data_IF_516696802645
#
_entry.id   IF_516696802645
#
_cell.length_a   1.000
_cell.length_b   1.000
_cell.length_c   1.000
_cell.angle_alpha   90.00
_cell.angle_beta   90.00
_cell.angle_gamma   90.00
#
_symmetry.space_group_name_H-M   'P 1'
#
loop_
_entity.id
_entity.type
_entity.pdbx_description
1 polymer ?
#
# COMPACT_ATOMS: atom_id res chain seq x y z
N UNK A 1 21.30 -5.66 19.20
CA UNK A 1 21.23 -5.67 20.49
C UNK A 1 19.99 -7.09 20.40
N UNK A 2 19.95 -7.87 21.64
CA UNK A 2 18.64 -8.74 21.77
C UNK A 2 17.27 -8.10 21.82
N UNK A 3 16.20 -9.04 22.12
CA UNK A 3 14.88 -8.71 22.10
C UNK A 3 15.16 -8.27 23.87
N UNK A 4 15.27 -8.95 24.70
CA UNK A 4 15.93 -9.08 25.97
C UNK A 4 16.22 -7.74 26.72
N UNK A 5 17.53 -7.18 25.89
CA UNK A 5 18.14 -5.80 25.96
C UNK A 5 17.51 -4.72 25.33
N UNK A 6 16.56 -4.70 24.30
CA UNK A 6 15.46 -3.61 24.27
C UNK A 6 14.51 -3.68 25.49
N UNK A 7 13.52 -4.54 25.44
CA UNK A 7 13.08 -4.39 26.58
C UNK A 7 13.52 -4.00 27.92
N UNK A 8 14.62 -4.08 28.65
CA UNK A 8 14.94 -3.81 29.70
C UNK A 8 15.78 -2.43 29.56
N UNK A 9 16.30 -1.67 28.00
CA UNK A 9 15.99 -0.50 28.26
C UNK A 9 14.63 0.25 27.77
N UNK A 10 14.04 -0.01 27.56
CA UNK A 10 12.31 0.28 27.22
C UNK A 10 11.67 0.62 28.91
N UNK A 11 11.64 -0.65 29.73
CA UNK A 11 11.33 -0.50 31.10
C UNK A 11 12.04 -0.12 31.67
N UNK A 12 13.66 0.69 31.88
CA UNK A 12 14.07 1.15 32.53
C UNK A 12 13.60 3.02 32.52
N UNK A 13 13.47 3.25 30.89
CA UNK A 13 12.78 4.09 30.47
C UNK A 13 11.39 4.52 31.08
N UNK A 14 10.67 3.73 31.10
CA UNK A 14 9.17 4.14 31.76
C UNK A 14 9.06 3.77 33.08
N UNK A 15 10.17 3.75 33.57
CA UNK A 15 10.03 4.00 35.47
C UNK A 15 10.60 5.29 35.77
N UNK A 16 11.51 5.74 34.75
CA UNK A 16 11.53 7.13 35.55
C UNK A 16 10.56 8.26 34.41
N UNK A 17 10.10 8.30 33.19
CA UNK A 17 9.29 8.88 32.67
C UNK A 17 7.89 9.03 32.79
N UNK A 18 7.33 10.24 32.63
CA UNK A 18 5.99 9.88 31.93
C UNK A 18 5.93 9.84 30.14
N UNK A 19 5.12 9.10 30.38
CA UNK A 19 5.00 8.64 28.37
C UNK A 19 3.69 8.38 28.50
N UNK A 20 2.88 8.20 27.13
CA UNK A 20 2.12 8.54 26.62
C UNK A 20 2.52 7.63 25.11
N UNK A 21 2.12 6.40 25.06
CA UNK A 21 2.83 5.43 23.99
C UNK A 21 1.22 5.12 23.62
N UNK A 22 1.81 5.44 21.92
CA UNK A 22 0.58 4.84 21.12
C UNK A 22 1.35 3.24 20.36
N UNK A 23 -0.03 2.16 20.37
CA UNK A 23 0.39 1.23 19.64
C UNK A 23 -0.54 1.32 18.71
N UNK A 24 -0.49 1.32 17.39
CA UNK A 24 -1.33 1.84 16.33
C UNK A 24 -1.47 -0.13 15.62
N UNK A 25 -2.83 0.07 15.65
CA UNK A 25 -2.98 -1.53 14.56
C UNK A 25 -2.48 -2.86 15.34
N UNK A 26 -2.71 -3.47 16.22
CA UNK A 26 -2.65 -4.65 16.89
C UNK A 26 -3.38 -5.55 16.14
N UNK A 27 -3.01 -6.66 16.36
CA UNK A 27 -3.78 -7.31 15.64
C UNK A 27 -4.50 -8.92 16.43
N UNK A 28 -3.33 -9.37 17.38
CA UNK A 28 -2.93 -10.79 18.00
C UNK A 28 -3.18 -10.08 19.28
N UNK A 29 -3.47 -10.92 20.29
CA UNK A 29 -3.31 -11.39 21.96
C UNK A 29 -2.36 -11.43 22.09
N UNK A 30 -1.32 -12.09 21.60
CA UNK A 30 0.26 -12.91 21.76
C UNK A 30 0.93 -11.21 21.28
N UNK A 31 0.83 -10.80 20.54
CA UNK A 31 1.33 -9.12 20.11
C UNK A 31 1.69 -8.41 21.32
N UNK A 32 0.53 -8.80 22.24
CA UNK A 32 0.41 -7.92 23.77
C UNK A 32 1.57 -8.34 24.50
N UNK A 33 1.64 -9.82 24.35
CA UNK A 33 2.09 -10.75 25.55
C UNK A 33 3.79 -10.07 25.28
N UNK A 34 4.57 -10.02 23.94
CA UNK A 34 5.88 -9.66 23.42
C UNK A 34 6.16 -8.15 24.19
N UNK A 35 5.28 -7.37 24.16
CA UNK A 35 6.06 -5.90 24.48
C UNK A 35 5.44 -5.62 25.89
N UNK A 36 4.79 -6.51 26.30
CA UNK A 36 3.77 -6.23 27.95
C UNK A 36 5.48 -6.35 29.08
N UNK A 37 6.44 -7.42 29.14
CA UNK A 37 7.21 -7.36 29.81
C UNK A 37 8.26 -6.11 30.03
N UNK A 38 8.23 -5.23 29.08
CA UNK A 38 8.82 -4.07 28.94
C UNK A 38 8.08 -2.80 29.85
N UNK A 39 6.98 -3.09 30.47
CA UNK A 39 5.83 -1.92 30.89
C UNK A 39 6.16 -2.42 32.50
N UNK A 40 6.70 -1.25 33.10
CA UNK A 40 6.41 -1.31 34.81
C UNK A 40 5.44 -1.33 35.17
N UNK A 41 5.22 -2.19 35.93
CA UNK A 41 3.83 -1.85 37.00
C UNK A 41 3.15 -1.04 37.86
N UNK A 42 4.46 -0.41 38.24
CA UNK A 42 4.10 0.87 38.71
C UNK A 42 5.09 2.09 37.89
N UNK A 43 4.19 3.26 36.83
CA UNK A 43 5.01 4.17 36.23
C UNK A 43 4.33 5.38 36.11
N UNK A 44 4.53 6.20 35.25
CA UNK A 44 3.73 7.15 34.76
C UNK A 44 3.64 7.62 33.51
N UNK A 45 3.34 6.19 33.18
CA UNK A 45 3.06 5.92 31.69
C UNK A 45 1.50 5.19 31.12
N UNK A 46 0.87 5.82 29.74
CA UNK A 46 -0.23 5.28 29.29
C UNK A 46 -0.08 4.88 28.35
N UNK A 47 -1.21 3.91 27.85
CA UNK A 47 -1.05 3.03 26.67
C UNK A 47 -2.47 3.13 25.79
N UNK A 48 -2.23 4.43 24.86
CA UNK A 48 -3.35 4.19 23.56
C UNK A 48 -3.12 3.21 23.01
N UNK A 49 -4.42 2.24 22.65
CA UNK A 49 -4.07 1.04 21.95
C UNK A 49 -5.08 0.96 20.68
N UNK A 50 -5.20 0.61 19.93
CA UNK A 50 -5.89 0.72 18.75
C UNK A 50 -5.82 -0.91 18.25
N UNK A 51 -6.41 -1.31 17.67
CA UNK A 51 -7.41 -2.80 17.43
C UNK A 51 -8.69 -2.70 16.39
N UNK A 52 -8.87 -3.68 15.44
CA UNK A 52 -9.43 -3.82 14.95
C UNK A 52 -10.66 -5.14 15.87
N UNK A 53 -9.68 -5.58 16.76
CA UNK A 53 -10.67 -6.88 17.82
C UNK A 53 -10.41 -6.14 19.20
N UNK A 54 -10.90 -6.06 19.58
CA UNK A 54 -12.12 -5.48 21.24
C UNK A 54 -11.09 -6.77 22.22
N UNK A 55 -10.54 -7.73 21.49
CA UNK A 55 -10.05 -8.82 22.25
C UNK A 55 -8.56 -8.71 22.77
N UNK A 56 -7.75 -7.54 21.80
CA UNK A 56 -6.58 -7.66 21.74
C UNK A 56 -6.21 -6.08 23.28
N UNK A 57 -7.25 -5.38 23.31
CA UNK A 57 -7.44 -4.09 24.65
C UNK A 57 -7.66 -5.24 25.92
N UNK A 58 -8.90 -5.93 25.86
CA UNK A 58 -9.31 -6.71 27.15
C UNK A 58 -8.09 -7.30 27.72
N UNK A 59 -7.39 -8.28 26.82
CA UNK A 59 -6.40 -8.77 27.23
C UNK A 59 -4.97 -8.32 27.74
N UNK A 60 -4.90 -7.09 27.30
CA UNK A 60 -3.91 -6.06 27.65
C UNK A 60 -3.98 -5.53 29.50
N UNK A 61 -5.08 -5.30 29.66
CA UNK A 61 -5.93 -4.47 30.54
C UNK A 61 -7.55 -5.17 31.01
N UNK A 62 -7.87 -5.77 31.41
CA UNK A 62 -9.58 -6.18 31.69
C UNK A 62 -10.52 -4.53 32.17
N UNK A 63 -9.45 -4.09 32.23
CA UNK A 63 -10.16 -2.59 33.17
C UNK A 63 -9.87 -1.54 31.94
N UNK A 64 -9.16 -1.53 30.84
CA UNK A 64 -9.04 -0.69 29.73
C UNK A 64 -10.03 0.16 29.51
N UNK A 65 -10.32 1.19 29.54
CA UNK A 65 -11.47 1.91 28.60
C UNK A 65 -11.30 1.71 27.29
N UNK A 66 -11.89 0.94 26.67
CA UNK A 66 -12.30 0.71 25.33
C UNK A 66 -13.69 1.78 24.61
N UNK A 67 -12.77 2.59 23.67
CA UNK A 67 -13.85 3.65 22.88
C UNK A 67 -14.06 2.71 21.46
N UNK A 68 -15.02 2.97 21.18
CA UNK A 68 -15.76 1.77 19.61
C UNK A 68 -15.81 3.21 18.58
N UNK A 69 -15.00 4.39 17.55
CA UNK A 69 -15.56 4.71 17.32
C UNK A 69 -16.80 4.48 16.38
N UNK A 70 -17.73 5.63 15.99
CA UNK A 70 -19.15 5.17 15.35
C UNK A 70 -18.67 5.82 13.81
N UNK A 71 -19.79 4.83 13.36
CA UNK A 71 -19.85 5.85 12.03
C UNK A 71 -20.30 6.78 12.09
N UNK A 72 -20.17 7.35 10.47
CA UNK A 72 -20.68 8.88 10.30
C UNK A 72 -21.87 8.17 10.21
N UNK A 73 -22.55 9.93 10.75
CA UNK A 73 -24.08 10.25 10.13
C UNK A 73 -24.41 10.32 8.72
N UNK A 74 -25.24 10.26 8.13
CA UNK A 74 -25.29 10.67 6.57
C UNK A 74 -25.17 11.73 6.35
N UNK A 75 -25.29 12.95 7.91
CA UNK A 75 -25.35 14.44 7.60
C UNK A 75 -23.52 14.68 7.84
N UNK A 76 -22.98 14.23 8.30
CA UNK A 76 -22.15 13.91 8.92
C UNK A 76 -21.01 13.28 7.53
N UNK A 77 -21.66 12.52 6.72
CA UNK A 77 -20.95 12.08 5.87
C UNK A 77 -20.86 13.24 4.65
N UNK A 78 -22.25 13.75 4.37
CA UNK A 78 -22.14 14.88 3.41
C UNK A 78 -21.62 15.82 3.25
N UNK A 79 -21.33 16.06 4.77
CA UNK A 79 -20.41 17.61 5.02
C UNK A 79 -18.62 16.93 4.93
N UNK A 80 -18.34 15.61 4.97
CA UNK A 80 -17.43 15.11 4.69
C UNK A 80 -16.95 15.47 2.96
N UNK A 81 -17.96 14.58 2.76
CA UNK A 81 -18.09 14.09 1.29
C UNK A 81 -17.93 15.94 0.19
N UNK A 82 -18.41 16.54 0.89
CA UNK A 82 -18.49 18.46 -0.16
C UNK A 82 -17.29 18.82 0.26
N UNK A 83 -16.64 18.55 1.13
CA UNK A 83 -15.35 19.89 1.46
C UNK A 83 -14.19 18.73 0.44
N UNK A 84 -14.35 17.25 -0.15
CA UNK A 84 -13.69 16.91 -0.87
C UNK A 84 -14.18 16.66 -2.84
N UNK A 85 -15.25 16.39 -2.89
CA UNK A 85 -15.92 16.72 -3.82
C UNK A 85 -16.16 18.33 -4.80
N UNK A 86 -16.65 18.90 -3.73
CA UNK A 86 -16.08 20.13 -4.31
C UNK A 86 -14.99 20.92 -3.73
N UNK A 87 -13.78 21.15 -3.54
CA UNK A 87 -12.68 22.04 -2.71
C UNK A 87 -13.07 23.23 -3.58
N UNK A 88 -13.36 24.12 -2.53
CA UNK A 88 -13.32 25.82 -2.77
C UNK A 88 -12.22 26.33 -3.02
N UNK A 89 -12.09 26.71 -4.47
CA UNK A 89 -11.10 27.21 -5.04
C UNK A 89 -11.84 28.29 -5.88
N UNK A 90 -11.84 29.74 -4.81
CA UNK A 90 -11.70 31.14 -5.47
C UNK A 90 -13.21 31.24 -6.44
N UNK A 91 -13.99 30.54 -6.48
CA UNK A 91 -15.11 31.55 -7.25
C UNK A 91 -16.61 31.10 -6.66
N UNK A 92 -16.68 32.66 -6.58
CA UNK A 92 -18.15 32.71 -6.12
C UNK A 92 -19.21 32.55 -6.86
N UNK A 93 -19.05 31.38 -7.46
CA UNK A 93 -20.66 31.25 -8.77
C UNK A 93 -20.44 29.44 -8.71
N UNK A 94 -19.24 28.44 -8.25
CA UNK A 94 -20.29 27.12 -8.11
C UNK A 94 -21.12 26.61 -7.00
N UNK A 95 -22.33 27.22 -7.72
CA UNK A 95 -23.92 26.99 -7.70
C UNK A 95 -23.82 24.70 -7.69
N UNK A 96 -23.55 24.30 -6.64
CA UNK A 96 -23.64 23.01 -6.56
C UNK A 96 -25.15 22.84 -7.29
N UNK A 97 -24.90 22.12 -8.53
CA UNK A 97 -26.53 21.91 -8.98
C UNK A 97 -27.01 21.08 -8.09
N UNK A 98 -28.72 20.93 -7.72
CA UNK A 98 -29.27 20.60 -7.11
C UNK A 98 -29.42 18.74 -7.44
N UNK A 99 -29.03 18.88 -8.82
CA UNK A 99 -29.29 17.18 -9.19
C UNK A 99 -27.94 16.72 -8.58
N UNK A 100 -26.55 17.15 -8.56
CA UNK A 100 -25.46 16.69 -8.05
C UNK A 100 -25.72 16.66 -6.97
N UNK A 101 -26.04 17.78 -5.85
CA UNK A 101 -26.48 17.39 -4.67
C UNK A 101 -26.95 16.68 -3.91
N UNK A 102 -28.45 16.37 -4.78
CA UNK A 102 -28.89 15.08 -4.47
C UNK A 102 -28.51 13.90 -4.95
N UNK A 103 -27.75 13.44 -6.16
CA UNK A 103 -27.40 11.77 -6.52
C UNK A 103 -25.91 11.64 -5.25
N UNK A 104 -25.19 12.78 -5.39
CA UNK A 104 -24.03 12.99 -4.35
C UNK A 104 -24.36 12.50 -2.94
N UNK A 105 -25.75 12.59 -2.66
CA UNK A 105 -26.70 12.19 -1.15
C UNK A 105 -27.09 11.06 -1.35
N UNK A 106 -27.50 10.40 -2.30
CA UNK A 106 -28.14 9.17 -2.84
C UNK A 106 -26.54 8.25 -2.65
N UNK A 107 -25.30 8.59 -2.98
CA UNK A 107 -24.27 7.93 -3.48
C UNK A 107 -23.54 7.77 -1.66
N UNK A 108 -23.24 8.24 -1.34
CA UNK A 108 -22.98 8.09 0.21
C UNK A 108 -23.49 7.35 1.11
N UNK A 109 -24.51 7.15 0.54
CA UNK A 109 -25.59 6.31 1.49
C UNK A 109 -24.67 4.71 1.46
N UNK A 110 -24.52 4.79 0.22
CA UNK A 110 -23.58 3.23 0.10
C UNK A 110 -22.08 3.04 0.57
N UNK A 111 -22.26 4.03 1.25
CA UNK A 111 -20.33 4.12 2.16
C UNK A 111 -20.66 3.62 3.63
N UNK A 112 -21.83 3.53 4.30
CA UNK A 112 -22.35 2.81 5.30
C UNK A 112 -21.84 3.60 6.15
N UNK A 113 -21.55 4.89 6.00
CA UNK A 113 -20.81 6.31 7.17
C UNK A 113 -19.43 5.54 7.59
N UNK A 114 -18.58 5.05 6.59
CA UNK A 114 -17.34 4.93 6.64
C UNK A 114 -16.18 5.77 5.92
N UNK A 115 -15.47 6.78 7.25
CA UNK A 115 -15.11 8.04 6.43
C UNK A 115 -14.50 7.59 5.23
N UNK A 116 -13.43 6.63 5.35
CA UNK A 116 -12.63 6.15 3.93
C UNK A 116 -13.34 6.12 2.70
N UNK A 117 -14.47 4.83 2.50
CA UNK A 117 -15.69 5.03 1.74
C UNK A 117 -15.94 6.59 0.87
N UNK A 118 -17.09 7.27 1.79
CA UNK A 118 -16.95 8.40 1.77
C UNK A 118 -15.97 9.36 1.00
N UNK A 119 -14.50 9.80 1.54
CA UNK A 119 -13.51 10.29 0.87
C UNK A 119 -12.87 9.85 -0.17
N UNK A 120 -13.05 8.41 -0.91
CA UNK A 120 -12.91 7.57 -1.92
C UNK A 120 -14.09 7.97 -3.11
N UNK A 121 -15.19 7.71 -2.78
CA UNK A 121 -16.48 8.26 -3.48
C UNK A 121 -16.22 10.15 -3.74
N UNK A 122 -15.88 11.29 -3.03
CA UNK A 122 -15.52 12.61 -3.01
C UNK A 122 -14.50 12.34 -3.95
N UNK A 123 -13.28 11.59 -3.60
CA UNK A 123 -12.45 12.33 -4.61
C UNK A 123 -12.27 11.92 -6.27
N UNK A 124 -13.30 10.15 -6.20
CA UNK A 124 -13.64 10.11 -7.63
C UNK A 124 -14.60 11.05 -8.10
N UNK A 125 -15.27 11.48 -7.72
CA UNK A 125 -15.70 12.79 -7.88
C UNK A 125 -15.37 14.12 -8.24
N UNK A 126 -14.96 14.50 -7.32
CA UNK A 126 -13.81 15.60 -7.75
C UNK A 126 -13.34 16.33 -8.95
N UNK A 127 -12.82 14.60 -9.93
CA UNK A 127 -12.02 14.37 -10.80
C UNK A 127 -13.00 14.51 -12.02
N UNK A 128 -14.72 14.45 -11.41
CA UNK A 128 -15.20 14.61 -12.32
C UNK A 128 -16.20 15.90 -12.51
N UNK A 129 -15.90 16.75 -13.12
CA UNK A 129 -16.21 18.07 -13.57
C UNK A 129 -17.93 18.26 -13.80
N UNK A 130 -18.35 16.97 -15.00
CA UNK A 130 -19.78 17.52 -14.99
C UNK A 130 -21.16 16.67 -15.10
N UNK A 131 -22.26 17.26 -15.17
CA UNK A 131 -23.24 16.30 -14.55
C UNK A 131 -23.35 15.08 -14.91
N UNK A 132 -23.12 14.96 -16.18
CA UNK A 132 -22.82 13.59 -17.51
C UNK A 132 -22.05 12.77 -16.44
N UNK A 133 -21.07 12.97 -16.49
CA UNK A 133 -19.93 12.16 -15.63
C UNK A 133 -20.13 11.80 -13.94
N UNK A 134 -21.01 12.64 -13.12
CA UNK A 134 -21.71 12.40 -12.26
C UNK A 134 -22.89 11.33 -12.03
N UNK A 135 -23.63 11.53 -13.23
CA UNK A 135 -24.53 10.81 -13.45
C UNK A 135 -24.55 9.53 -14.28
N UNK A 136 -22.91 9.16 -14.64
CA UNK A 136 -22.44 7.98 -15.17
C UNK A 136 -22.36 7.65 -13.98
N UNK A 137 -21.50 7.65 -12.93
CA UNK A 137 -20.88 6.74 -11.95
C UNK A 137 -22.14 6.54 -10.83
N UNK A 138 -23.07 7.82 -10.86
CA UNK A 138 -24.63 7.29 -10.43
C UNK A 138 -25.19 5.57 -10.29
N UNK A 139 -25.32 5.89 -11.86
CA UNK A 139 -25.94 5.11 -12.75
C UNK A 139 -25.21 3.27 -12.58
N UNK A 140 -23.73 3.21 -12.51
CA UNK A 140 -23.07 2.64 -11.77
C UNK A 140 -23.14 1.49 -10.79
N UNK A 141 -22.97 2.73 -9.94
CA UNK A 141 -22.90 2.80 -8.60
C UNK A 141 -24.75 1.59 -8.34
N UNK A 142 -25.66 2.21 -9.13
CA UNK A 142 -26.98 1.86 -8.89
C UNK A 142 -27.14 0.35 -9.33
N UNK A 143 -26.35 0.20 -10.85
CA UNK A 143 -26.09 -0.90 -11.44
C UNK A 143 -25.68 -2.35 -10.47
N UNK A 144 -24.38 -1.93 -10.37
CA UNK A 144 -23.98 -2.92 -9.73
C UNK A 144 -24.81 -3.49 -8.39
N UNK A 145 -25.63 -2.75 -7.40
CA UNK A 145 -26.26 -3.43 -6.31
C UNK A 145 -27.13 -4.04 -6.77
N UNK A 146 -28.07 -3.34 -7.87
CA UNK A 146 -29.12 -3.69 -7.79
C UNK A 146 -28.40 -5.88 -9.03
N UNK A 147 -27.42 -6.02 -9.26
CA UNK A 147 -26.97 -6.84 -10.00
C UNK A 147 -26.89 -8.17 -9.05
N UNK A 148 -26.27 -7.67 -8.02
CA UNK A 148 -26.11 -9.10 -6.49
C UNK A 148 -24.89 -9.71 -6.98
N UNK A 149 -23.58 -8.81 -6.76
CA UNK A 149 -22.46 -9.80 -6.61
C UNK A 149 -22.90 -10.21 -5.41
N UNK A 150 -22.64 -11.26 -5.28
CA UNK A 150 -22.92 -11.92 -3.55
C UNK A 150 -21.46 -11.48 -3.05
N UNK A 151 -21.29 -10.34 -1.63
CA UNK A 151 -20.40 -10.37 -0.87
C UNK A 151 -21.54 -10.67 0.63
N UNK A 152 -21.08 -11.75 1.40
CA UNK A 152 -21.86 -11.35 2.71
C UNK A 152 -21.68 -10.69 3.94
N UNK A 153 -22.95 -9.89 3.80
CA UNK A 153 -23.27 -8.95 4.33
C UNK A 153 -23.49 -7.11 3.61
N UNK A 154 -24.75 -7.47 3.55
CA UNK A 154 -24.77 -6.18 2.50
C UNK A 154 -24.40 -4.12 2.32
N UNK A 155 -23.94 -4.49 3.69
CA UNK A 155 -23.58 -3.21 3.56
C UNK A 155 -21.99 -3.45 3.69
N UNK A 156 -21.19 -4.12 3.68
CA UNK A 156 -19.87 -4.46 3.40
C UNK A 156 -19.93 -4.32 1.96
N UNK A 157 -20.58 -5.17 1.64
CA UNK A 157 -20.66 -5.54 -0.21
C UNK A 157 -21.04 -3.98 -0.97
N UNK A 158 -21.74 -2.83 -0.05
CA UNK A 158 -21.26 -1.79 -0.96
C UNK A 158 -20.46 -1.00 -0.75
N UNK A 159 -19.89 -1.11 0.17
CA UNK A 159 -18.80 0.17 0.79
C UNK A 159 -17.34 -0.30 -0.65
N UNK A 160 -17.42 -1.86 -0.07
CA UNK A 160 -15.85 -2.04 -1.66
C UNK A 160 -16.55 -1.92 -2.55
N UNK A 161 -17.94 -2.03 -3.31
CA UNK A 161 -18.51 -1.78 -4.69
C UNK A 161 -17.87 0.02 -4.72
N UNK A 162 -18.17 0.81 -3.99
CA UNK A 162 -17.48 2.53 -4.26
C UNK A 162 -16.14 2.28 -4.30
N UNK A 163 -15.19 1.29 -3.35
CA UNK A 163 -13.38 1.15 -3.21
C UNK A 163 -13.26 0.85 -5.01
N UNK A 164 -13.88 -0.18 -5.27
CA UNK A 164 -13.42 -0.83 -6.30
C UNK A 164 -13.74 -0.14 -7.60
N UNK A 165 -15.30 0.70 -7.57
CA UNK A 165 -15.72 1.63 -8.91
C UNK A 165 -14.34 3.08 -8.64
N UNK A 166 -14.18 3.23 -8.02
CA UNK A 166 -12.98 4.32 -7.79
C UNK A 166 -11.55 4.00 -8.46
N UNK A 167 -11.19 2.77 -8.24
CA UNK A 167 -10.22 1.77 -8.82
C UNK A 167 -10.77 1.90 -10.69
N UNK A 168 -11.75 1.22 -10.94
CA UNK A 168 -12.17 1.15 -12.32
C UNK A 168 -12.37 2.65 -12.93
N UNK A 169 -12.72 3.37 -12.38
CA UNK A 169 -12.67 5.11 -12.83
C UNK A 169 -10.80 5.62 -13.13
N UNK A 170 -9.99 4.79 -12.31
CA UNK A 170 -9.13 5.40 -12.93
C UNK A 170 -8.51 5.38 -15.14
N UNK A 171 -7.69 6.37 -14.68
CA UNK A 171 -6.64 6.49 -16.07
C UNK A 171 -6.17 5.19 -15.57
N UNK A 172 -5.45 4.70 -17.00
CA UNK A 172 -4.68 3.47 -17.36
C UNK A 172 -3.21 3.08 -16.61
N UNK A 173 -2.59 4.62 -16.73
CA UNK A 173 -1.40 4.76 -16.53
C UNK A 173 -1.44 4.63 -14.66
N UNK A 174 -2.69 5.11 -14.02
CA UNK A 174 -2.50 5.01 -12.58
C UNK A 174 -3.59 3.32 -12.09
N UNK A 175 -4.13 3.41 -12.71
CA UNK A 175 -4.20 1.62 -12.26
C UNK A 175 -3.24 0.47 -12.62
N UNK A 176 -2.34 0.91 -13.27
CA UNK A 176 -1.01 0.53 -13.48
C UNK A 176 0.28 0.59 -12.26
N UNK A 177 -0.08 2.09 -12.06
CA UNK A 177 0.32 2.60 -10.78
C UNK A 177 0.18 2.05 -9.28
N UNK A 178 -1.69 2.01 -9.74
CA UNK A 178 -1.76 1.56 -8.14
C UNK A 178 -1.66 0.29 -8.02
N UNK A 179 -2.05 -1.17 -9.06
CA UNK A 179 -1.51 -2.59 -9.33
C UNK A 179 0.10 -2.38 -8.92
N UNK A 180 1.22 -1.59 -9.17
CA UNK A 180 2.47 -2.00 -8.44
C UNK A 180 2.66 -1.68 -7.23
N UNK A 181 1.87 -1.24 -6.34
CA UNK A 181 1.81 -0.76 -5.18
C UNK A 181 1.44 -2.50 -4.62
N UNK A 182 0.95 -3.29 -5.20
CA UNK A 182 0.84 -5.17 -4.25
C UNK A 182 2.15 -5.35 -4.24
N UNK A 183 3.21 -4.91 -4.80
CA UNK A 183 4.49 -5.60 -4.67
C UNK A 183 4.73 -5.34 -3.31
N UNK A 184 4.40 -4.46 -2.33
CA UNK A 184 4.65 -3.91 -1.13
C UNK A 184 3.60 -4.80 0.40
N UNK A 185 4.62 -5.30 1.42
CA UNK A 185 3.44 -5.73 2.40
C UNK A 185 2.83 -4.76 2.83
N UNK A 186 1.67 -5.04 3.66
CA UNK A 186 0.91 -4.61 4.43
C UNK A 186 1.79 -3.47 5.70
N UNK A 187 1.24 -2.31 5.56
CA UNK A 187 1.89 -1.41 6.22
C UNK A 187 3.18 -0.68 5.64
N UNK A 188 3.85 -0.90 4.71
CA UNK A 188 4.85 -0.59 4.39
C UNK A 188 4.76 1.14 3.59
N UNK A 189 6.03 1.75 4.11
CA UNK A 189 6.12 2.56 4.13
C UNK A 189 7.03 2.48 2.66
N UNK A 190 6.39 3.11 1.53
CA UNK A 190 7.14 3.09 -0.08
C UNK A 190 7.71 4.65 0.24
N UNK A 191 9.12 4.30 -0.62
CA UNK A 191 10.01 5.41 -0.77
C UNK A 191 9.65 5.69 -2.22
N UNK A 192 9.28 6.78 -2.51
CA UNK A 192 8.46 7.59 -3.65
C UNK A 192 9.62 7.54 -4.55
N UNK A 193 11.01 8.14 -4.43
CA UNK A 193 12.24 7.98 -5.19
C UNK A 193 12.34 6.45 -5.62
N UNK A 194 12.28 5.63 -4.80
CA UNK A 194 12.66 4.12 -5.36
C UNK A 194 11.43 3.81 -5.78
N UNK A 195 10.16 3.62 -5.70
CA UNK A 195 9.06 3.43 -6.56
C UNK A 195 9.17 4.24 -7.99
N UNK A 196 9.64 5.82 -7.80
CA UNK A 196 9.63 5.81 -9.08
C UNK A 196 10.67 5.46 -10.48
N UNK A 197 12.00 4.95 -10.07
CA UNK A 197 12.70 3.82 -10.75
C UNK A 197 12.18 2.42 -11.18
N UNK A 198 11.25 1.88 -10.14
CA UNK A 198 10.38 1.21 -10.40
C UNK A 198 9.46 0.85 -11.14
N UNK A 199 8.76 2.06 -11.75
CA UNK A 199 7.93 2.06 -12.98
C UNK A 199 8.48 2.51 -14.06
N UNK A 200 9.53 3.45 -14.02
CA UNK A 200 10.53 3.99 -15.10
C UNK A 200 10.78 2.60 -15.66
N UNK A 201 11.50 1.72 -14.98
CA UNK A 201 11.94 0.11 -15.18
C UNK A 201 10.70 -0.93 -15.83
N UNK A 202 9.65 -0.71 -15.55
CA UNK A 202 8.41 -1.38 -15.89
C UNK A 202 7.65 -0.96 -16.94
N UNK A 203 8.36 0.43 -17.71
CA UNK A 203 7.67 1.02 -18.99
C UNK A 203 6.35 1.06 -18.49
N UNK A 204 5.70 1.81 -17.44
CA UNK A 204 4.24 2.25 -16.95
C UNK A 204 3.70 3.74 -18.26
N UNK A 205 2.85 3.41 -18.86
CA UNK A 205 2.45 4.86 -19.49
C UNK A 205 2.40 6.45 -18.73
N UNK A 206 3.50 6.97 -19.20
CA UNK A 206 3.27 8.32 -18.70
C UNK A 206 1.49 9.12 -18.61
N UNK A 207 1.50 9.93 -17.70
CA UNK A 207 0.17 10.47 -17.89
C UNK A 207 0.43 12.10 -19.56
N UNK A 208 -0.70 12.08 -19.77
CA UNK A 208 -0.35 13.30 -20.84
C UNK A 208 0.53 14.60 -20.37
N UNK A 209 1.19 15.03 -21.26
CA UNK A 209 2.60 16.23 -20.89
C UNK A 209 2.95 15.98 -20.08
N UNK A 210 3.85 15.39 -19.53
CA UNK A 210 5.04 14.43 -19.11
C UNK A 210 6.07 14.05 -19.76
N UNK A 211 6.14 13.98 -20.95
CA UNK A 211 7.03 13.28 -21.97
C UNK A 211 8.37 13.50 -21.90
N UNK A 212 9.00 15.11 -21.45
CA UNK A 212 9.92 15.54 -20.99
C UNK A 212 10.08 14.83 -19.29
N UNK A 213 9.51 15.15 -18.58
CA UNK A 213 9.74 14.86 -17.24
C UNK A 213 10.40 14.01 -16.97
N UNK A 214 11.08 13.56 -15.41
CA UNK A 214 11.85 13.17 -14.90
C UNK A 214 11.08 11.76 -14.70
N UNK A 215 11.81 10.44 -13.96
CA UNK A 215 10.80 9.84 -13.60
C UNK A 215 10.32 9.77 -12.38
N UNK A 216 11.05 10.45 -11.49
CA UNK A 216 10.75 10.83 -10.55
C UNK A 216 9.43 11.73 -10.22
N UNK A 217 9.13 12.70 -11.28
CA UNK A 217 8.22 13.75 -11.14
C UNK A 217 7.16 12.86 -11.56
N UNK A 218 7.16 12.16 -12.47
CA UNK A 218 6.07 11.06 -13.01
C UNK A 218 5.78 10.48 -11.66
N UNK A 219 6.09 9.92 -10.90
CA UNK A 219 5.43 8.90 -9.84
C UNK A 219 5.40 9.87 -9.34
N UNK A 220 5.51 11.24 -9.08
CA UNK A 220 5.52 12.35 -7.80
C UNK A 220 4.11 12.42 -8.82
N UNK A 221 3.49 12.88 -10.06
CA UNK A 221 2.06 13.04 -10.43
C UNK A 221 1.35 11.92 -10.13
N UNK A 222 1.34 10.51 -10.24
CA UNK A 222 0.57 9.42 -9.88
C UNK A 222 0.35 9.16 -8.36
N UNK A 223 0.96 9.41 -7.56
CA UNK A 223 0.81 9.50 -5.98
C UNK A 223 0.48 10.95 -5.88
N UNK A 224 0.49 12.06 -6.05
CA UNK A 224 -0.36 12.99 -6.01
C UNK A 224 -2.01 12.86 -6.67
N UNK A 225 -2.48 12.31 -7.65
CA UNK A 225 -3.43 11.91 -8.23
C UNK A 225 -4.19 10.78 -7.63
N UNK A 226 -3.61 9.87 -6.77
CA UNK A 226 -4.01 8.98 -5.69
C UNK A 226 -4.09 9.63 -4.66
N UNK A 227 -3.61 10.28 -4.24
CA UNK A 227 -3.69 10.96 -2.68
C UNK A 227 -4.88 11.89 -2.76
N UNK A 228 -4.83 12.77 -3.77
CA UNK A 228 -6.39 13.50 -4.04
C UNK A 228 -7.38 12.42 -4.38
N UNK A 229 -7.29 11.32 -4.54
CA UNK A 229 -8.50 10.47 -4.60
C UNK A 229 -8.76 9.49 -3.27
N UNK A 230 -8.31 9.98 -2.48
CA UNK A 230 -7.85 9.36 -1.14
C UNK A 230 -7.79 8.04 -0.91
N UNK A 231 -7.06 7.14 -2.03
CA UNK A 231 -6.45 5.59 -2.18
C UNK A 231 -5.47 5.48 -1.83
N UNK A 232 -4.88 6.32 -1.52
CA UNK A 232 -3.24 6.01 -0.94
C UNK A 232 -3.02 7.12 0.16
N UNK A 233 -2.38 6.96 1.19
CA UNK A 233 -1.85 8.12 2.27
C UNK A 233 -0.32 8.60 1.76
N UNK A 234 0.36 9.40 1.62
CA UNK A 234 1.38 9.50 1.83
C UNK A 234 2.20 11.35 2.62
N UNK A 235 3.49 10.80 2.88
CA UNK A 235 4.08 11.64 3.84
C UNK A 235 5.18 12.63 3.18
N UNK A 236 5.47 13.83 2.81
CA UNK A 236 6.48 14.69 2.50
C UNK A 236 7.38 14.84 3.27
N UNK A 237 8.18 15.22 2.51
CA UNK A 237 9.66 15.21 3.15
C UNK A 237 9.59 16.49 3.53
N UNK A 238 10.25 17.38 4.86
CA UNK A 238 10.05 18.10 5.79
C UNK A 238 10.50 19.59 4.77
N UNK A 239 11.31 19.85 4.11
CA UNK A 239 12.48 20.51 3.28
C UNK A 239 12.04 20.76 2.04
N UNK A 240 12.12 19.61 1.13
CA UNK A 240 11.65 20.03 -0.31
C UNK A 240 10.30 19.78 -0.58
N UNK A 241 9.46 19.50 0.57
CA UNK A 241 8.09 19.26 0.26
C UNK A 241 7.75 18.06 -0.95
N UNK A 242 8.31 17.42 -1.17
CA UNK A 242 8.07 16.49 -2.41
C UNK A 242 7.85 15.42 -1.60
N UNK A 243 7.02 14.25 -2.36
CA UNK A 243 6.09 13.07 -1.86
C UNK A 243 7.65 12.52 -1.14
N UNK A 244 7.96 11.96 -0.04
CA UNK A 244 8.84 10.70 0.59
C UNK A 244 8.40 9.57 0.43
N UNK A 245 7.25 9.33 0.98
CA UNK A 245 6.84 7.89 1.60
C UNK A 245 5.34 7.81 0.84
N UNK A 246 4.81 6.74 0.87
CA UNK A 246 3.49 6.24 0.17
C UNK A 246 2.91 5.38 0.52
N UNK A 247 1.86 4.88 1.03
CA UNK A 247 1.32 3.55 1.38
C UNK A 247 -0.41 3.41 0.71
N UNK A 248 -0.74 1.92 0.57
CA UNK A 248 -2.09 1.88 0.35
C UNK A 248 -3.06 1.84 2.15
N UNK A 249 -3.48 2.89 1.92
CA UNK A 249 -4.74 2.50 2.53
C UNK A 249 -5.35 1.29 2.63
N UNK A 250 -5.43 0.37 3.85
CA UNK A 250 -5.79 -0.96 4.10
C UNK A 250 -6.75 -1.26 3.29
N UNK A 251 -7.87 -1.07 3.68
CA UNK A 251 -9.30 -1.47 2.49
C UNK A 251 -9.06 -1.23 1.18
N UNK A 252 -8.35 0.11 0.64
CA UNK A 252 -7.67 -0.20 -0.77
C UNK A 252 -6.51 -1.25 -0.98
N UNK A 253 -6.01 -1.34 -0.41
CA UNK A 253 -4.98 -2.62 -0.79
C UNK A 253 -5.53 -3.81 -0.48
N UNK A 254 -6.99 -4.08 -0.11
CA UNK A 254 -7.54 -5.01 -0.32
C UNK A 254 -8.25 -5.36 -1.97
N UNK A 255 -8.86 -4.05 -2.28
CA UNK A 255 -8.88 -3.93 -3.53
C UNK A 255 -7.83 -3.70 -4.83
N UNK A 256 -6.59 -3.12 -4.27
CA UNK A 256 -5.32 -3.65 -4.69
C UNK A 256 -5.19 -4.92 -5.40
N UNK A 257 -5.05 -5.47 -4.24
CA UNK A 257 -4.78 -7.22 -4.57
C UNK A 257 -5.30 -8.07 -5.06
N UNK A 258 -6.86 -8.10 -4.69
CA UNK A 258 -7.79 -8.76 -5.46
C UNK A 258 -7.46 -7.98 -7.20
N UNK A 259 -7.56 -6.87 -7.24
CA UNK A 259 -7.19 -6.88 -8.77
C UNK A 259 -5.88 -7.26 -9.85
N UNK A 260 -4.92 -7.47 -8.40
CA UNK A 260 -3.78 -7.58 -9.19
C UNK A 260 -3.98 -9.30 -9.58
N UNK A 261 -4.89 -9.57 -8.56
CA UNK A 261 -4.92 -11.59 -8.49
C UNK A 261 -5.98 -11.51 -9.85
N UNK A 262 -6.77 -10.90 -10.28
CA UNK A 262 -7.82 -11.25 -11.20
C UNK A 262 -7.08 -10.87 -12.56
N UNK A 263 -6.18 -9.87 -12.79
CA UNK A 263 -5.29 -9.43 -14.08
C UNK A 263 -4.05 -10.26 -14.00
N UNK A 264 -3.67 -11.21 -13.34
CA UNK A 264 -2.12 -11.95 -12.79
C UNK A 264 -1.16 -10.85 -12.76
N UNK A 265 -1.15 -9.97 -12.54
CA UNK A 265 -0.63 -8.63 -12.63
C UNK A 265 0.63 -8.69 -11.59
N UNK A 266 0.97 -9.40 -10.33
CA UNK A 266 2.42 -10.07 -9.64
C UNK A 266 1.92 -10.82 -8.77
N UNK A 267 2.72 -11.77 -8.65
CA UNK A 267 2.55 -12.96 -7.84
C UNK A 267 3.46 -12.72 -6.42
N UNK A 268 3.44 -12.93 -4.97
CA UNK A 268 3.55 -12.35 -4.02
C UNK A 268 4.12 -13.52 -3.17
N UNK A 269 5.98 -13.60 -2.89
CA UNK A 269 6.63 -15.31 -2.61
C UNK A 269 6.95 -14.66 -1.52
N UNK A 270 6.44 -15.48 -0.11
CA UNK A 270 6.36 -15.36 1.52
C UNK A 270 5.15 -14.96 1.63
N UNK A 271 4.36 -14.57 1.64
CA UNK A 271 2.46 -15.16 2.24
C UNK A 271 2.33 -16.17 1.87
N UNK A 272 1.85 -16.54 3.27
CA UNK A 272 1.45 -18.07 3.43
C UNK A 272 0.51 -18.75 2.48
N UNK A 273 0.49 -18.73 1.67
CA UNK A 273 -0.30 -19.32 0.27
C UNK A 273 0.50 -19.66 -0.80
N UNK A 274 1.93 -19.51 -0.85
CA UNK A 274 2.59 -19.61 -2.13
C UNK A 274 3.26 -20.94 -2.77
N UNK A 275 2.06 -21.64 -2.98
CA UNK A 275 2.36 -23.11 -3.56
C UNK A 275 2.07 -23.20 -4.82
N UNK A 276 1.72 -22.54 -5.58
CA UNK A 276 1.59 -22.28 -6.88
C UNK A 276 2.62 -22.08 -7.93
N UNK A 277 2.65 -22.22 -9.25
CA UNK A 277 4.34 -21.83 -10.23
C UNK A 277 3.56 -20.52 -10.09
N UNK A 278 4.44 -19.65 -10.13
CA UNK A 278 4.40 -18.11 -10.62
C UNK A 278 4.44 -17.89 -12.28
N UNK A 279 3.20 -17.33 -12.55
CA UNK A 279 2.63 -17.44 -13.79
C UNK A 279 3.03 -15.35 -14.04
N UNK A 280 2.86 -14.93 -13.07
CA UNK A 280 3.09 -13.12 -13.58
C UNK A 280 4.78 -12.73 -13.89
N UNK A 281 3.96 -11.53 -15.07
CA UNK A 281 6.05 -11.44 -15.06
C UNK A 281 6.07 -10.06 -13.88
N UNK A 282 5.66 -10.55 -12.89
CA UNK A 282 6.06 -9.44 -11.86
C UNK A 282 6.46 -10.32 -10.55
N UNK A 283 7.55 -10.49 -9.92
CA UNK A 283 7.46 -10.75 -8.83
C UNK A 283 7.91 -9.82 -7.63
N UNK A 284 7.04 -9.95 -6.44
CA UNK A 284 7.22 -9.49 -4.50
C UNK A 284 7.91 -10.28 -4.36
N UNK A 285 8.87 -10.63 -3.29
CA UNK A 285 9.43 -11.14 -2.27
C UNK A 285 9.74 -10.67 -1.01
N UNK A 286 8.71 -10.62 0.02
CA UNK A 286 8.15 -10.19 1.21
C UNK A 286 9.55 -11.24 2.26
N UNK A 287 9.30 -12.42 2.12
CA UNK A 287 10.45 -13.37 2.85
C UNK A 287 10.66 -14.46 2.46
N UNK A 288 12.24 -14.97 2.57
CA UNK A 288 12.39 -15.93 2.06
C UNK A 288 13.03 -17.15 3.40
N UNK A 289 12.18 -17.97 3.47
CA UNK A 289 12.92 -19.09 4.58
C UNK A 289 14.09 -19.91 4.11
N UNK A 290 15.38 -20.04 4.56
CA UNK A 290 16.47 -21.11 4.27
C UNK A 290 16.07 -22.11 4.16
N UNK A 291 14.56 -22.87 4.32
CA UNK A 291 13.95 -23.94 3.65
C UNK A 291 13.50 -23.50 2.14
N UNK A 292 13.46 -22.49 1.62
CA UNK A 292 12.27 -21.89 0.50
C UNK A 292 13.24 -22.09 -0.76
N UNK A 293 12.91 -23.21 -1.75
CA UNK A 293 13.76 -22.94 -3.39
C UNK A 293 13.27 -22.09 -4.32
N UNK A 294 14.00 -20.97 -4.10
CA UNK A 294 13.54 -19.83 -5.13
C UNK A 294 13.67 -20.23 -6.81
N UNK A 295 14.62 -21.22 -7.10
CA UNK A 295 14.40 -21.75 -9.06
C UNK A 295 12.87 -21.95 -8.75
N UNK A 296 12.03 -21.56 -8.18
CA UNK A 296 10.75 -21.73 -8.69
C UNK A 296 9.99 -20.66 -9.41
N UNK A 297 11.06 -19.95 -8.83
CA UNK A 297 10.84 -18.31 -9.94
C UNK A 297 11.81 -18.37 -10.92
N UNK A 298 12.97 -19.15 -11.09
CA UNK A 298 14.16 -19.14 -12.58
C UNK A 298 13.16 -20.17 -13.49
N UNK A 299 12.24 -20.62 -13.31
CA UNK A 299 11.23 -20.95 -14.35
C UNK A 299 10.22 -20.56 -15.06
N UNK A 300 10.57 -18.87 -14.96
CA UNK A 300 8.95 -18.25 -15.84
C UNK A 300 10.07 -16.93 -16.77
N UNK A 301 10.12 -17.66 -17.79
CA UNK A 301 11.45 -16.82 -18.60
C UNK A 301 10.66 -15.08 -18.80
N UNK A 302 9.08 -15.68 -18.96
CA UNK A 302 8.74 -14.34 -18.81
C UNK A 302 8.95 -13.30 -17.92
N UNK A 303 9.43 -13.32 -16.42
CA UNK A 303 9.78 -12.26 -15.60
C UNK A 303 10.66 -10.77 -16.25
N UNK A 304 9.87 -10.64 -15.50
CA UNK A 304 10.20 -8.59 -15.86
C UNK A 304 10.55 -7.51 -14.50
N UNK A 305 9.99 -8.40 -13.53
CA UNK A 305 10.50 -7.79 -12.21
C UNK A 305 10.27 -8.75 -10.84
N UNK A 306 11.57 -8.94 -10.85
CA UNK A 306 11.88 -8.92 -9.36
C UNK A 306 12.47 -8.43 -8.58
N UNK A 307 11.15 -7.86 -7.66
CA UNK A 307 11.96 -7.45 -6.38
C UNK A 307 11.67 -8.28 -4.72
N UNK A 308 13.20 -7.96 -4.28
CA UNK A 308 12.97 -8.20 -2.96
C UNK A 308 12.40 -6.86 -1.95
N UNK A 309 11.82 -7.02 -1.10
CA UNK A 309 11.21 -6.03 -0.39
C UNK A 309 11.88 -5.51 0.88
N UNK A 310 11.97 -6.65 1.71
CA UNK A 310 12.43 -6.46 3.49
C UNK A 310 14.10 -6.98 2.87
N UNK A 311 14.55 -6.56 3.86
CA UNK A 311 15.75 -6.28 4.48
C UNK A 311 16.79 -7.69 4.61
N UNK A 312 15.03 -8.81 5.13
CA UNK A 312 15.76 -9.58 5.91
C UNK A 312 16.64 -11.16 5.37
N UNK A 313 16.86 -10.45 3.94
CA UNK A 313 17.25 -11.75 3.01
C UNK A 313 19.18 -11.59 3.70
N UNK A 314 19.48 -12.74 4.24
CA UNK A 314 20.62 -13.22 4.89
C UNK A 314 21.61 -13.85 3.89
N UNK A 315 20.98 -14.94 3.26
CA UNK A 315 21.49 -16.27 2.15
C UNK A 315 20.84 -16.32 1.19
N UNK A 316 20.50 -15.71 0.27
CA UNK A 316 19.57 -15.62 -1.25
C UNK A 316 20.76 -15.85 -1.62
N UNK A 317 21.73 -16.26 -2.49
CA UNK A 317 22.74 -15.70 -3.84
C UNK A 317 22.19 -16.53 -4.89
N UNK A 318 21.86 -15.96 -5.92
CA UNK A 318 21.48 -16.44 -7.39
C UNK A 318 22.47 -17.19 -7.87
N UNK A 319 22.63 -18.42 -8.68
CA UNK A 319 23.48 -18.33 -9.40
C UNK A 319 23.26 -17.85 -11.27
N UNK A 320 24.75 -17.88 -11.55
CA UNK A 320 24.64 -17.18 -13.21
C UNK A 320 23.46 -17.62 -13.77
N UNK A 321 22.94 -18.90 -13.67
CA UNK A 321 21.35 -19.46 -14.00
C UNK A 321 20.60 -18.35 -14.17
N UNK A 322 20.58 -17.13 -13.38
CA UNK A 322 19.78 -16.85 -13.32
C UNK A 322 19.57 -15.44 -14.68
N UNK A 323 20.97 -15.18 -14.58
CA UNK A 323 20.70 -13.69 -15.95
C UNK A 323 20.95 -14.70 -17.24
N UNK A 324 20.93 -16.08 -17.03
CA UNK A 324 20.78 -16.84 -17.93
C UNK A 324 18.90 -17.28 -18.78
N UNK A 325 18.95 -17.40 -17.80
CA UNK A 325 17.61 -17.63 -17.87
C UNK A 325 16.12 -17.06 -18.09
N UNK A 326 16.25 -15.59 -17.46
CA UNK A 326 15.77 -14.59 -17.09
C UNK A 326 15.59 -13.18 -17.89
N UNK A 327 16.57 -13.52 -19.15
CA UNK A 327 16.59 -12.44 -19.95
C UNK A 327 15.71 -11.40 -20.64
N UNK A 328 14.14 -11.36 -19.96
CA UNK A 328 13.41 -10.67 -19.87
C UNK A 328 13.28 -9.89 -18.97
N UNK A 329 14.34 -9.90 -17.97
CA UNK A 329 14.18 -9.24 -16.75
C UNK A 329 14.38 -7.28 -16.84
N UNK A 330 13.65 -6.63 -16.07
CA UNK A 330 13.69 -5.10 -16.44
C UNK A 330 14.25 -4.42 -15.22
N UNK A 331 13.60 -5.12 -13.76
CA UNK A 331 14.01 -4.44 -12.20
C UNK A 331 14.34 -5.02 -12.03
N UNK A 332 15.51 -5.41 -11.34
CA UNK A 332 16.08 -6.48 -10.47
C UNK A 332 16.58 -5.60 -8.73
N UNK A 333 16.27 -5.91 -7.43
CA UNK A 333 15.84 -5.27 -6.49
C UNK A 333 17.06 -5.86 -5.52
N UNK A 334 17.67 -5.05 -4.51
CA UNK A 334 18.07 -5.91 -3.70
C UNK A 334 18.53 -7.14 -3.77
N UNK A 335 19.72 -7.18 -4.60
CA UNK A 335 20.72 -8.12 -4.96
C UNK A 335 21.78 -8.25 -3.64
N UNK A 336 21.59 -9.33 -2.77
CA UNK A 336 23.18 -9.75 -1.56
C UNK A 336 24.15 -10.82 -2.65
N UNK A 337 25.04 -10.68 -2.85
CA UNK A 337 25.95 -11.05 -3.63
C UNK A 337 27.54 -10.43 -3.24
N UNK A 338 28.14 -11.97 -2.77
CA UNK A 338 29.35 -12.32 -2.67
C UNK A 338 30.25 -12.52 -3.37
N UNK A 339 30.39 -11.29 -4.62
CA UNK A 339 31.46 -11.33 -5.75
C UNK A 339 32.96 -11.80 -5.06
N UNK A 340 33.31 -12.68 -5.99
CA UNK A 340 34.64 -13.21 -5.73
C UNK A 340 35.48 -12.50 -6.68
N UNK A 341 36.39 -11.60 -5.48
CA UNK A 341 37.11 -10.30 -6.12
C UNK A 341 36.46 -9.47 -6.16
N UNK A 342 35.03 -8.87 -6.06
CA UNK A 342 34.32 -7.45 -5.94
C UNK A 342 33.43 -7.45 -7.47
N UNK A 343 33.98 -8.63 -8.46
CA UNK A 343 33.11 -8.18 -9.97
C UNK A 343 32.01 -8.73 -9.73
N UNK A 344 30.72 -8.20 -10.88
CA UNK A 344 29.47 -9.04 -11.29
C UNK A 344 30.10 -9.87 -12.06
N UNK A 345 29.28 -11.20 -12.51
CA UNK A 345 29.35 -11.86 -12.93
C UNK A 345 29.01 -11.53 -14.38
N UNK A 346 29.63 -12.28 -15.50
CA UNK A 346 29.94 -11.83 -16.85
C UNK A 346 28.49 -12.19 -17.67
N UNK A 347 27.83 -12.67 -16.65
CA UNK A 347 26.59 -13.05 -17.92
C UNK A 347 25.60 -12.47 -17.34
N UNK A 348 25.59 -11.22 -16.31
CA UNK A 348 24.65 -9.95 -16.11
C UNK A 348 24.57 -9.42 -17.43
N UNK A 349 25.22 -9.40 -18.13
CA UNK A 349 25.20 -8.72 -19.54
C UNK A 349 24.22 -9.33 -20.65
N UNK A 350 23.76 -10.49 -20.20
CA UNK A 350 22.84 -11.10 -21.22
C UNK A 350 21.37 -10.65 -20.63
N UNK A 351 21.05 -9.58 -19.61
CA UNK A 351 19.77 -8.96 -19.87
C UNK A 351 19.92 -7.77 -19.97
N UNK A 352 19.63 -7.92 -21.36
CA UNK A 352 19.82 -7.01 -22.14
C UNK A 352 18.29 -5.70 -22.20
N UNK A 353 17.65 -6.54 -21.34
CA UNK A 353 16.14 -5.24 -21.01
C UNK A 353 15.99 -5.02 -19.90
N UNK A 354 17.49 -4.91 -18.97
CA UNK A 354 17.70 -4.43 -18.03
C UNK A 354 17.19 -2.95 -17.62
N UNK A 355 16.91 -2.02 -16.89
CA UNK A 355 16.36 -1.21 -17.01
C UNK A 355 17.21 -0.58 -15.23
N UNK A 356 16.35 -1.13 -14.43
CA UNK A 356 17.14 -1.14 -12.64
C UNK A 356 17.65 -2.33 -12.04
N UNK A 357 18.71 -2.11 -11.81
CA UNK A 357 19.57 -2.94 -10.54
C UNK A 357 19.98 -2.64 -9.61
N UNK A 358 19.60 -2.46 -8.15
CA UNK A 358 20.13 -2.52 -7.14
C UNK A 358 20.73 -3.65 -6.57
N UNK A 359 21.90 -3.60 -6.40
CA UNK A 359 22.73 -4.48 -5.23
C UNK A 359 22.94 -4.05 -4.11
N UNK A 360 23.28 -4.65 -3.03
CA UNK A 360 23.22 -4.73 -1.65
C UNK A 360 25.29 -4.93 -1.65
N UNK A 361 25.47 -4.43 -1.44
CA UNK A 361 27.42 -5.11 -1.31
C UNK A 361 27.64 -4.93 -0.07
N UNK A 362 27.81 -6.26 0.84
CA UNK A 362 28.47 -6.75 1.79
C UNK A 362 30.00 -5.74 1.78
N UNK A 363 30.49 -4.46 2.74
CA UNK A 363 31.75 -4.06 2.50
C UNK A 363 32.41 -5.35 3.87
N UNK A 364 32.75 -5.70 2.73
CA UNK A 364 33.87 -7.13 4.34
C UNK A 364 34.93 -6.46 4.46
N UNK A 365 35.17 -6.33 5.86
CA UNK A 365 36.02 -5.96 6.99
C UNK A 365 37.49 -6.23 5.61
N UNK A 366 38.55 -4.46 5.97
CA UNK A 366 39.38 -4.50 5.77
C UNK A 366 39.95 -5.50 6.77
N UNK A 367 40.83 -6.25 6.16
CA UNK A 367 41.88 -7.19 7.34
C UNK A 367 42.99 -6.84 6.58
#
# INVERSE_FOLDING_TARGET
MSKDQLQDKLFQLLEISKSLIILDDMWKEEDWDIIEPAFPKKGHWKVLLTSRNERVGLHSDPRCFTFKPKCLTIEESWTLFQRIAFPSKDTTEFKVDVEMEEMGKHMIKHCGGLPLAVTVLGGLLAAQYTLREWKRVYESIRSHIVGGTSFTDRNISSVYQILYLSFEELPIYLKHCFLYLTHFPEDCEINVKKLSYYLAAEAIPRPKGYDGATVREVAEKYIEELVQRNMVISARDKFTLRFKTCQLHDMMREVCVRKAEEENFVDIFGAANSQSPFKSRRIGIHELDESDDPKGMMKNPKLRSLLFINDTLKAWMPSDLLFTRLQLLRALEHLQWEFKGGELPSSIGKLIHLRYLSLLMNLMKLR
#
